data_IF_377933242630
#
_entry.id   IF_377933242630
#
_cell.length_a   1.000
_cell.length_b   1.000
_cell.length_c   1.000
_cell.angle_alpha   90.00
_cell.angle_beta   90.00
_cell.angle_gamma   90.00
#
_symmetry.space_group_name_H-M   'P 1'
#
loop_
_entity.id
_entity.type
_entity.pdbx_description
1 polymer ?
#
# COMPACT_ATOMS: atom_id res chain seq x y z
N UNK A 1 -18.15 -1.95 -82.60
CA UNK A 1 -18.55 -2.99 -81.58
C UNK A 1 -16.82 -3.62 -81.48
N UNK A 2 -16.43 -3.80 -79.75
CA UNK A 2 -15.20 -4.28 -79.41
C UNK A 2 -14.68 -3.60 -78.57
N UNK A 3 -15.28 -4.42 -77.48
CA UNK A 3 -14.48 -4.00 -75.60
C UNK A 3 -13.55 -5.03 -75.45
N UNK A 4 -12.47 -4.04 -74.64
CA UNK A 4 -11.41 -4.52 -73.80
C UNK A 4 -10.70 -3.59 -73.06
N UNK A 5 -10.90 -3.32 -71.54
CA UNK A 5 -10.45 -4.05 -70.59
C UNK A 5 -9.48 -3.61 -69.87
N UNK A 6 -9.30 -3.15 -68.86
CA UNK A 6 -8.11 -2.71 -68.02
C UNK A 6 -6.27 -3.17 -67.91
N UNK A 7 -5.67 -2.46 -67.67
CA UNK A 7 -4.56 -2.60 -66.76
C UNK A 7 -4.34 -1.50 -65.61
N UNK A 8 -4.22 -1.60 -64.51
CA UNK A 8 -3.75 -1.09 -63.62
C UNK A 8 -2.29 -0.73 -63.65
N UNK A 9 -1.80 0.17 -63.66
CA UNK A 9 -0.18 -0.28 -63.38
C UNK A 9 0.03 0.33 -61.85
N UNK A 10 0.67 -0.43 -61.19
CA UNK A 10 0.95 0.14 -59.83
C UNK A 10 2.31 1.08 -59.53
N UNK A 11 1.98 2.34 -58.67
CA UNK A 11 3.12 2.69 -58.30
C UNK A 11 3.36 3.07 -56.89
N UNK A 12 4.54 2.43 -56.17
CA UNK A 12 4.77 2.78 -55.23
C UNK A 12 5.26 3.49 -54.72
N UNK A 13 4.76 4.24 -53.66
CA UNK A 13 5.40 5.56 -52.87
C UNK A 13 5.56 4.96 -51.33
N UNK A 14 6.84 5.24 -51.22
CA UNK A 14 8.15 5.24 -49.74
C UNK A 14 7.31 6.39 -48.82
N UNK A 15 6.71 6.12 -47.88
CA UNK A 15 6.53 6.30 -47.07
C UNK A 15 7.27 6.41 -45.50
N UNK A 16 8.36 7.42 -45.64
CA UNK A 16 8.89 7.39 -44.08
C UNK A 16 8.19 7.41 -43.01
N UNK A 17 8.19 6.36 -42.30
CA UNK A 17 7.10 6.31 -41.02
C UNK A 17 8.33 7.13 -39.86
N UNK A 18 8.01 8.36 -40.04
CA UNK A 18 8.70 8.98 -38.29
C UNK A 18 8.04 8.46 -37.08
N UNK A 19 9.24 7.46 -36.58
CA UNK A 19 9.20 6.82 -35.06
C UNK A 19 8.50 7.83 -34.14
N UNK A 20 7.30 8.68 -33.83
CA UNK A 20 6.48 8.98 -33.02
C UNK A 20 6.82 8.00 -31.71
N UNK A 21 7.98 9.05 -30.84
CA UNK A 21 7.74 7.77 -29.85
C UNK A 21 6.30 8.30 -29.10
N UNK A 22 6.08 7.36 -28.57
CA UNK A 22 4.90 7.58 -27.96
C UNK A 22 4.91 7.64 -26.40
N UNK A 23 4.53 9.35 -25.71
CA UNK A 23 4.75 9.11 -24.44
C UNK A 23 5.07 8.20 -23.91
N UNK A 24 5.86 7.25 -23.13
CA UNK A 24 5.34 6.34 -21.57
C UNK A 24 4.40 7.11 -21.01
N UNK A 25 3.53 6.90 -21.12
CA UNK A 25 2.29 7.35 -19.97
C UNK A 25 2.76 6.26 -18.95
N UNK A 26 3.07 7.09 -17.98
CA UNK A 26 3.14 6.42 -16.59
C UNK A 26 2.04 5.89 -15.83
N UNK A 27 2.11 4.94 -16.27
CA UNK A 27 1.37 4.20 -16.06
C UNK A 27 0.76 4.09 -14.37
N UNK A 28 -0.37 4.65 -14.19
CA UNK A 28 -0.65 4.69 -13.16
C UNK A 28 -0.68 3.53 -12.15
N UNK A 29 0.28 3.33 -11.32
CA UNK A 29 0.56 2.77 -10.16
C UNK A 29 -0.38 2.69 -9.42
N UNK A 30 -1.43 1.77 -9.78
CA UNK A 30 -2.50 1.42 -8.47
C UNK A 30 -1.44 0.29 -7.87
N UNK A 31 -1.63 0.52 -6.55
CA UNK A 31 -1.26 -0.71 -5.77
C UNK A 31 -1.55 -1.80 -5.73
N UNK A 32 -0.81 -3.10 -5.91
CA UNK A 32 -1.19 -4.31 -5.87
C UNK A 32 -2.17 -4.47 -4.15
N UNK A 33 -3.25 -5.75 -4.73
CA UNK A 33 -3.81 -6.05 -3.41
C UNK A 33 -3.06 -7.11 -2.94
N UNK A 34 -2.70 -7.61 -1.40
CA UNK A 34 -2.70 -8.74 -0.56
C UNK A 34 -3.14 -8.93 0.17
N UNK A 35 -3.46 -10.46 0.60
CA UNK A 35 -4.40 -10.76 1.91
C UNK A 35 -3.02 -11.51 2.95
N UNK A 36 -3.46 -11.80 4.13
CA UNK A 36 -2.92 -12.71 4.89
C UNK A 36 -3.52 -13.78 5.11
N UNK A 37 -2.76 -14.85 5.13
CA UNK A 37 -3.24 -16.32 5.24
C UNK A 37 -3.62 -16.16 7.01
N UNK A 38 -3.17 -15.62 7.74
CA UNK A 38 -3.00 -15.82 9.53
C UNK A 38 -4.28 -14.78 9.64
N UNK A 39 -3.82 -13.65 9.15
CA UNK A 39 -5.09 -12.82 9.70
C UNK A 39 -5.95 -11.95 8.90
N UNK A 40 -6.57 -12.29 7.45
CA UNK A 40 -7.61 -12.43 6.88
C UNK A 40 -7.05 -10.96 6.20
N UNK A 41 -7.89 -10.20 5.55
CA UNK A 41 -7.87 -9.18 4.65
C UNK A 41 -8.12 -8.59 4.16
N UNK A 42 -8.08 -7.24 3.34
CA UNK A 42 -7.50 -7.13 1.81
C UNK A 42 -6.85 -6.05 2.52
N UNK A 43 -5.74 -5.75 1.86
CA UNK A 43 -4.42 -4.24 1.97
C UNK A 43 -3.77 -4.56 0.55
N UNK A 44 -3.35 -2.91 0.49
CA UNK A 44 -2.18 -2.34 -0.06
C UNK A 44 -0.79 -3.30 -0.06
N UNK A 45 -0.06 -3.53 -0.82
CA UNK A 45 1.19 -4.40 -1.02
C UNK A 45 1.92 -4.23 -2.42
N UNK A 46 3.21 -4.45 -1.76
CA UNK A 46 4.22 -4.04 -3.37
C UNK A 46 5.11 -2.26 -3.53
N UNK A 47 5.78 -2.35 -4.30
CA UNK A 47 6.49 -0.99 -4.52
C UNK A 47 6.60 -0.43 -3.03
N UNK A 48 5.86 0.50 -2.72
CA UNK A 48 6.38 1.63 -1.26
C UNK A 48 5.27 0.93 0.04
N UNK A 49 4.38 -0.09 -0.44
CA UNK A 49 3.72 -0.41 0.21
C UNK A 49 4.37 -1.94 0.97
N UNK A 50 5.68 -2.03 1.11
CA UNK A 50 6.23 -3.31 0.87
C UNK A 50 5.58 -4.41 0.48
N UNK A 51 6.51 -5.88 0.26
CA UNK A 51 6.04 -6.75 -0.68
C UNK A 51 4.84 -7.60 -0.59
N UNK A 52 4.58 -7.81 1.42
CA UNK A 52 3.57 -8.77 1.87
C UNK A 52 2.46 -7.46 2.10
N UNK A 53 2.97 -6.44 1.99
CA UNK A 53 1.94 -4.76 2.79
C UNK A 53 1.47 -5.24 3.90
N UNK A 54 2.42 -6.03 5.05
CA UNK A 54 1.90 -6.63 6.53
C UNK A 54 3.14 -6.34 7.20
N UNK A 55 2.60 -5.55 8.30
CA UNK A 55 4.45 -5.52 9.65
C UNK A 55 3.42 -5.81 10.75
N UNK A 56 3.86 -7.19 11.60
CA UNK A 56 3.66 -8.13 12.27
C UNK A 56 4.48 -8.25 13.88
N UNK A 57 4.20 -7.71 14.66
CA UNK A 57 4.50 -7.38 15.69
C UNK A 57 4.30 -8.88 17.08
N UNK A 58 5.02 -9.11 17.61
CA UNK A 58 5.10 -10.04 18.54
C UNK A 58 5.00 -9.48 20.23
N UNK A 59 3.81 -9.26 21.09
CA UNK A 59 3.67 -8.61 22.09
C UNK A 59 4.28 -9.49 22.75
N UNK A 60 4.59 -8.93 24.22
CA UNK A 60 5.53 -9.99 25.48
C UNK A 60 4.15 -10.54 25.85
N UNK A 61 2.89 -10.51 25.59
CA UNK A 61 1.98 -11.26 26.20
C UNK A 61 1.53 -12.02 25.16
N UNK A 62 2.53 -12.52 24.36
CA UNK A 62 1.94 -13.63 23.26
C UNK A 62 0.94 -13.45 22.50
N UNK A 63 0.47 -12.12 22.18
CA UNK A 63 -0.05 -11.71 21.05
C UNK A 63 0.21 -10.97 19.86
N UNK A 64 -0.23 -11.71 18.86
CA UNK A 64 0.93 -11.25 17.60
C UNK A 64 -0.66 -10.32 17.40
N UNK A 65 0.29 -8.58 16.88
CA UNK A 65 -0.67 -8.09 16.22
C UNK A 65 -0.03 -7.33 14.84
N UNK A 66 -0.98 -7.45 13.84
CA UNK A 66 -0.86 -6.96 12.19
C UNK A 66 -1.12 -5.38 11.99
N UNK A 67 0.02 -5.02 11.16
CA UNK A 67 -0.71 -3.14 10.65
C UNK A 67 -0.45 -3.26 9.20
N UNK A 68 -1.59 -3.03 8.36
CA UNK A 68 -1.53 -2.57 6.88
C UNK A 68 -1.97 -1.27 6.63
N UNK A 69 -1.82 -1.08 5.32
CA UNK A 69 -2.25 0.01 4.96
C UNK A 69 -3.68 -0.65 4.01
N UNK A 70 -4.78 -0.31 4.65
CA UNK A 70 -6.34 -0.58 3.80
C UNK A 70 -6.24 -0.11 2.33
N UNK A 71 -7.26 -0.63 1.44
CA UNK A 71 -7.43 0.44 0.16
C UNK A 71 -7.83 1.80 0.29
N UNK A 72 -8.67 2.29 0.98
CA UNK A 72 -8.92 3.41 2.13
C UNK A 72 -7.63 4.52 2.11
N UNK A 73 -6.50 4.34 1.99
CA UNK A 73 -5.22 4.47 2.27
C UNK A 73 -4.83 4.77 4.06
N UNK A 74 -5.64 4.09 4.39
CA UNK A 74 -6.20 4.31 6.05
C UNK A 74 -4.68 3.08 6.95
N UNK A 75 -4.16 3.34 7.97
CA UNK A 75 -3.48 2.23 8.79
C UNK A 75 -5.05 1.49 9.37
N UNK A 76 -5.00 -0.14 9.34
CA UNK A 76 -5.11 -0.79 9.77
C UNK A 76 -4.83 -1.69 10.83
N UNK A 77 -5.18 -2.18 11.55
CA UNK A 77 -4.65 -3.11 12.71
C UNK A 77 -5.92 -4.48 13.28
N UNK A 78 -4.87 -5.59 13.35
CA UNK A 78 -5.74 -6.75 14.02
C UNK A 78 -4.64 -7.73 14.70
N UNK A 79 -4.99 -8.11 15.78
CA UNK A 79 -4.73 -9.16 16.68
C UNK A 79 -4.91 -10.53 17.11
N UNK A 80 -4.41 -11.41 17.63
CA UNK A 80 -4.86 -12.89 17.90
C UNK A 80 -5.37 -12.63 19.26
N UNK A 81 -6.46 -12.86 19.68
CA UNK A 81 -7.15 -12.97 20.67
C UNK A 81 -6.99 -14.25 21.78
N UNK A 82 -6.22 -14.40 22.89
CA UNK A 82 -5.68 -15.57 23.72
C UNK A 82 -5.52 -16.83 22.89
N UNK A 83 -5.15 -17.24 23.83
CA UNK A 83 -4.96 -18.90 23.61
C UNK A 83 -5.54 -19.93 22.15
N UNK A 84 -6.64 -19.13 21.95
CA UNK A 84 -7.19 -19.46 20.38
C UNK A 84 -7.13 -18.85 19.71
N UNK A 85 -7.60 -19.70 18.53
CA UNK A 85 -7.93 -19.17 16.89
C UNK A 85 -8.40 -18.02 16.47
N UNK A 86 -8.54 -17.48 17.33
CA UNK A 86 -9.65 -16.04 17.51
C UNK A 86 -8.49 -15.42 17.13
N UNK A 87 -9.23 -14.17 15.98
CA UNK A 87 -8.64 -13.05 15.61
C UNK A 87 -9.83 -11.63 16.29
N UNK A 88 -9.49 -10.54 16.66
CA UNK A 88 -10.17 -8.97 16.55
C UNK A 88 -10.71 -8.76 15.65
N UNK A 89 -11.78 -7.93 16.01
CA UNK A 89 -12.23 -6.97 14.69
C UNK A 89 -10.82 -6.34 13.99
N UNK A 90 -11.28 -6.20 12.54
CA UNK A 90 -10.26 -4.80 12.09
C UNK A 90 -11.03 -3.66 12.82
N UNK A 91 -9.38 -2.75 12.96
CA UNK A 91 -9.63 -1.51 14.03
C UNK A 91 -8.99 -0.24 12.28
N UNK A 92 -9.18 0.50 12.51
CA UNK A 92 -8.66 1.32 11.57
C UNK A 92 -8.27 2.08 12.51
N UNK A 93 -6.80 3.00 11.77
CA UNK A 93 -6.18 4.05 13.01
C UNK A 93 -6.55 4.89 12.13
N UNK A 94 -6.78 5.07 11.08
CA UNK A 94 -6.76 6.29 10.24
C UNK A 94 -6.45 6.90 9.33
N UNK A 95 -5.58 7.80 9.02
CA UNK A 95 -5.07 8.60 8.16
C UNK A 95 -5.07 8.18 6.93
N UNK A 96 -3.84 8.78 5.83
CA UNK A 96 -3.55 8.47 4.76
C UNK A 96 -2.18 8.47 4.13
N UNK A 97 -2.19 7.04 4.56
CA UNK A 97 -0.85 6.72 3.92
C UNK A 97 -0.42 5.81 2.67
N UNK A 98 0.89 6.42 2.32
CA UNK A 98 1.45 6.16 1.11
C UNK A 98 2.61 5.00 0.63
N UNK A 99 3.04 4.79 2.28
CA UNK A 99 3.93 3.35 2.66
C UNK A 99 3.60 2.81 3.14
N UNK A 100 4.50 1.53 3.71
CA UNK A 100 4.42 0.20 4.57
C UNK A 100 4.01 1.09 5.83
N UNK A 101 3.53 0.54 6.69
CA UNK A 101 3.32 1.03 8.24
C UNK A 101 4.10 0.34 8.44
N UNK A 102 5.66 0.46 9.25
CA UNK A 102 6.59 -0.16 9.82
C UNK A 102 7.14 0.86 11.04
N UNK A 103 7.51 -0.54 12.17
CA UNK A 103 7.76 0.06 13.52
C UNK A 103 9.32 0.22 13.74
N UNK A 104 9.25 1.16 14.39
CA UNK A 104 10.75 2.38 14.56
C UNK A 104 11.18 2.32 15.64
N UNK A 105 10.08 2.09 16.96
CA UNK A 105 10.83 1.83 18.37
C UNK A 105 9.37 0.54 19.14
N UNK A 106 10.11 -0.35 19.81
CA UNK A 106 9.57 -0.79 20.57
C UNK A 106 10.05 -0.80 21.96
N UNK A 107 8.87 -0.72 23.25
CA UNK A 107 9.34 -0.91 24.29
C UNK A 107 9.09 -2.90 24.83
N UNK A 108 9.57 -2.65 26.27
CA UNK A 108 9.80 -4.09 26.59
C UNK A 108 8.52 -4.25 27.69
N UNK A 109 7.63 -3.41 27.42
CA UNK A 109 6.59 -2.95 27.78
C UNK A 109 5.28 -2.90 26.48
N UNK A 110 5.27 -3.34 26.05
CA UNK A 110 4.31 -3.84 24.10
C UNK A 110 3.83 -1.70 24.18
N UNK A 111 4.80 -1.26 24.29
CA UNK A 111 4.59 0.53 23.77
C UNK A 111 5.67 0.46 21.86
N UNK A 112 4.81 0.81 21.15
CA UNK A 112 5.28 0.85 20.01
C UNK A 112 5.75 2.28 19.24
N UNK A 113 5.99 2.84 18.59
CA UNK A 113 6.78 3.89 17.85
C UNK A 113 6.06 3.58 16.33
N UNK A 114 5.38 3.29 15.43
CA UNK A 114 5.00 3.09 14.39
C UNK A 114 5.35 4.50 13.48
N UNK A 115 5.97 4.21 12.37
CA UNK A 115 6.21 5.47 11.48
C UNK A 115 5.52 4.60 9.70
N UNK A 116 4.74 5.99 8.79
CA UNK A 116 4.15 5.48 7.91
C UNK A 116 4.68 6.58 6.79
N UNK A 117 4.96 6.96 5.82
CA UNK A 117 4.43 7.74 4.82
C UNK A 117 3.38 8.50 4.43
N UNK A 118 3.17 9.75 4.63
CA UNK A 118 1.90 10.12 4.19
C UNK A 118 1.58 10.89 2.90
N UNK A 119 0.57 11.35 3.07
CA UNK A 119 0.23 12.01 1.52
C UNK A 119 0.82 13.40 0.88
N UNK A 120 1.15 13.71 2.05
CA UNK A 120 2.25 15.20 1.87
C UNK A 120 3.44 14.58 1.56
N UNK A 121 3.95 13.05 1.65
CA UNK A 121 5.30 13.19 1.29
C UNK A 121 6.05 12.77 2.85
N UNK A 122 5.45 13.13 3.95
CA UNK A 122 6.35 13.14 5.10
C UNK A 122 5.98 11.97 5.47
N UNK A 123 6.76 11.99 7.14
CA UNK A 123 7.05 10.60 7.65
C UNK A 123 5.64 11.18 9.15
N UNK A 124 5.08 10.34 8.90
CA UNK A 124 4.09 10.23 10.10
C UNK A 124 4.24 9.42 11.12
N UNK A 125 3.62 9.75 12.28
CA UNK A 125 4.18 8.46 13.34
C UNK A 125 2.76 7.93 14.21
N UNK A 126 2.34 7.30 14.54
CA UNK A 126 1.31 6.93 15.84
C UNK A 126 1.85 6.08 16.89
N UNK A 127 1.53 6.08 18.15
CA UNK A 127 2.01 5.42 19.42
C UNK A 127 1.10 4.50 19.91
N UNK A 128 1.27 3.15 20.32
CA UNK A 128 1.05 2.55 21.43
C UNK A 128 1.58 2.84 22.56
N UNK A 129 0.59 2.97 23.34
CA UNK A 129 1.25 2.98 24.77
C UNK A 129 1.26 1.77 25.62
N UNK A 130 1.63 1.22 26.52
CA UNK A 130 1.75 1.07 27.39
C UNK A 130 0.78 -0.07 27.74
N UNK A 131 -0.28 0.49 28.40
CA UNK A 131 -1.64 0.48 28.81
C UNK A 131 -2.48 0.48 26.92
N UNK A 132 -1.77 0.13 26.04
CA UNK A 132 -2.47 -0.71 24.50
C UNK A 132 -3.28 0.86 23.97
N UNK A 133 -3.66 1.92 24.85
CA UNK A 133 -4.12 2.82 23.87
C UNK A 133 -3.22 3.54 23.21
N UNK A 134 -3.86 4.38 21.88
CA UNK A 134 -3.36 4.67 21.05
C UNK A 134 -2.88 6.28 21.00
N UNK A 135 -2.04 6.93 20.61
CA UNK A 135 -1.87 8.35 20.07
C UNK A 135 -2.62 8.84 18.79
N UNK A 136 -2.91 10.29 18.57
CA UNK A 136 -3.26 10.55 17.42
C UNK A 136 -1.98 10.50 16.91
N UNK A 137 -2.20 10.45 15.13
CA UNK A 137 -1.05 10.83 14.23
C UNK A 137 -0.42 12.20 14.38
N UNK A 138 0.79 11.80 14.34
CA UNK A 138 2.25 12.93 14.05
C UNK A 138 2.85 13.00 13.43
N UNK A 139 3.80 13.89 13.54
CA UNK A 139 4.87 13.90 12.90
C UNK A 139 5.25 15.49 13.00
N UNK A 140 6.88 15.87 12.82
CA UNK A 140 7.95 16.80 13.25
C UNK A 140 6.96 18.27 13.09
N UNK A 141 6.82 19.04 13.95
CA UNK A 141 5.92 20.21 13.89
C UNK A 141 4.82 20.24 13.84
N UNK A 142 3.51 19.09 14.01
CA UNK A 142 2.34 18.67 14.68
C UNK A 142 2.77 17.69 15.72
N UNK A 143 2.20 18.54 17.08
CA UNK A 143 1.95 17.75 18.41
C UNK A 143 0.93 16.75 18.39
N UNK A 144 1.37 15.72 19.21
CA UNK A 144 0.83 14.76 19.71
C UNK A 144 -0.12 14.89 20.28
N UNK A 145 -1.62 14.42 20.38
CA UNK A 145 -2.63 14.93 20.97
C UNK A 145 -3.00 13.39 21.52
#
# INVERSE_FOLDING_TARGET
MNKIKAAVVAAAVLAGVGLAAAPASAGVITPAHCGSTMFGGDFLCGGDYGTSGQTVVNLNDGTRQVFVVGRDHAMWTRWTIGNSNGLSAWTSMGGYLTSQVIVVKAGSDNSLTLRARGGDDRGWFIDRYSNGAWSSWYTYGVPKG
#
